data_IF_580867598173
#
_entry.id   IF_580867598173
#
_cell.length_a   1.000
_cell.length_b   1.000
_cell.length_c   1.000
_cell.angle_alpha   90.00
_cell.angle_beta   90.00
_cell.angle_gamma   90.00
#
_symmetry.space_group_name_H-M   'P 1'
#
loop_
_entity.id
_entity.type
_entity.pdbx_description
1 polymer ?
#
# COMPACT_ATOMS: atom_id res chain seq x y z
N UNK A 1 -27.45 2.30 -18.15
CA UNK A 1 -27.59 2.23 -16.61
C UNK A 1 -26.01 3.06 -16.48
N UNK A 2 -26.26 3.87 -16.05
CA UNK A 2 -24.81 5.08 -15.61
C UNK A 2 -24.78 4.42 -14.46
N UNK A 3 -22.90 4.05 -14.45
CA UNK A 3 -22.25 4.41 -13.03
C UNK A 3 -21.94 5.04 -12.83
N UNK A 4 -22.42 5.86 -11.71
CA UNK A 4 -21.97 6.98 -10.70
C UNK A 4 -20.61 6.94 -10.46
N UNK A 5 -19.64 8.14 -11.15
CA UNK A 5 -18.51 7.96 -10.38
C UNK A 5 -18.74 8.36 -9.06
N UNK A 6 -18.19 7.37 -8.24
CA UNK A 6 -18.02 8.11 -6.97
C UNK A 6 -17.22 9.48 -6.83
N UNK A 7 -18.33 10.61 -6.24
CA UNK A 7 -17.06 11.69 -5.70
C UNK A 7 -16.38 11.66 -4.81
N UNK A 8 -15.55 12.81 -4.56
CA UNK A 8 -14.39 13.22 -4.05
C UNK A 8 -13.30 12.52 -3.93
N UNK A 9 -12.21 12.67 -5.31
CA UNK A 9 -11.21 12.61 -5.33
C UNK A 9 -10.02 13.23 -3.84
N UNK A 10 -10.43 12.59 -2.37
CA UNK A 10 -9.62 12.12 -2.10
C UNK A 10 -7.86 11.63 -2.57
N UNK A 11 -6.94 12.21 -2.85
CA UNK A 11 -5.80 11.60 -3.35
C UNK A 11 -5.61 10.51 -1.98
N UNK A 12 -5.94 9.65 -2.12
CA UNK A 12 -6.38 8.31 -1.54
C UNK A 12 -4.75 7.38 -2.05
N UNK A 13 -4.02 7.28 -0.79
CA UNK A 13 -2.67 6.47 -1.03
C UNK A 13 -3.06 5.04 -1.17
N UNK A 14 -2.40 4.30 -2.51
CA UNK A 14 -2.96 3.39 -3.31
C UNK A 14 -1.36 2.95 -2.92
N UNK A 15 -1.64 1.10 -2.40
CA UNK A 15 -0.57 0.13 -2.44
C UNK A 15 -0.47 -0.74 -3.82
N UNK A 16 0.42 -0.38 -4.20
CA UNK A 16 1.02 -1.62 -5.41
C UNK A 16 1.96 -2.22 -5.26
N UNK A 17 1.60 -3.41 -5.73
CA UNK A 17 2.88 -4.83 -5.80
C UNK A 17 2.57 -5.79 -7.22
N UNK A 18 4.33 -5.58 -6.50
CA UNK A 18 4.73 -5.88 -7.93
C UNK A 18 5.65 -7.26 -7.32
N UNK A 19 5.93 -8.40 -8.59
CA UNK A 19 5.04 -8.90 -9.37
C UNK A 19 2.76 -8.64 -9.14
N UNK A 20 1.74 -7.93 -10.27
CA UNK A 20 0.55 -8.30 -9.67
C UNK A 20 0.39 -9.31 -9.74
N UNK A 21 1.00 -10.17 -10.74
CA UNK A 21 0.13 -11.39 -10.92
C UNK A 21 0.87 -12.62 -10.75
N UNK A 22 1.87 -12.64 -9.90
CA UNK A 22 2.59 -14.24 -8.84
C UNK A 22 1.68 -14.09 -7.40
N UNK A 23 0.87 -15.15 -7.53
CA UNK A 23 1.04 -16.09 -5.78
C UNK A 23 1.80 -15.35 -5.16
N UNK A 24 2.27 -14.83 -3.73
CA UNK A 24 3.73 -15.08 -2.76
C UNK A 24 3.71 -16.31 -2.61
N UNK A 25 3.65 -17.05 -3.54
CA UNK A 25 4.81 -18.64 -3.23
C UNK A 25 5.57 -18.91 -2.13
N UNK A 26 5.07 -18.70 -0.95
CA UNK A 26 5.92 -18.31 0.38
C UNK A 26 7.42 -18.04 0.57
N UNK A 27 7.98 -16.96 -0.39
CA UNK A 27 9.28 -17.25 -0.42
C UNK A 27 9.83 -16.10 -1.50
N UNK A 28 8.83 -15.61 -2.61
CA UNK A 28 8.94 -13.97 -3.60
C UNK A 28 9.16 -12.91 -2.87
N UNK A 29 10.23 -12.56 -3.34
CA UNK A 29 10.57 -11.10 -3.14
C UNK A 29 9.50 -10.36 -3.43
N UNK A 30 8.22 -9.58 -2.87
CA UNK A 30 7.81 -8.71 -3.48
C UNK A 30 7.82 -7.39 -3.26
N UNK A 31 7.69 -6.19 -3.74
CA UNK A 31 7.50 -5.03 -3.71
C UNK A 31 6.33 -4.30 -3.58
N UNK A 32 6.32 -3.94 -2.59
CA UNK A 32 5.13 -3.24 -1.89
C UNK A 32 6.05 -1.24 -2.00
N UNK A 33 4.28 -1.11 -3.40
CA UNK A 33 4.90 0.44 -3.93
C UNK A 33 3.94 1.36 -3.31
N UNK A 34 3.92 2.43 -2.18
CA UNK A 34 2.66 3.05 -1.44
C UNK A 34 2.68 4.42 -2.13
N UNK A 35 1.99 4.64 -3.09
CA UNK A 35 1.52 5.43 -4.03
C UNK A 35 0.44 6.51 -3.23
N UNK A 36 1.09 7.72 -3.16
CA UNK A 36 0.15 9.00 -2.24
C UNK A 36 0.33 10.38 -2.74
N UNK A 37 -0.55 10.88 -2.27
CA UNK A 37 0.71 13.06 -2.29
C UNK A 37 1.81 12.68 -2.06
N UNK A 38 2.22 13.63 -3.25
CA UNK A 38 3.73 14.22 -3.09
C UNK A 38 4.53 14.23 -2.03
N UNK A 39 3.68 14.93 -0.94
CA UNK A 39 4.86 14.95 0.00
C UNK A 39 5.72 14.25 1.11
N UNK A 40 6.65 14.53 0.99
CA UNK A 40 7.89 14.09 1.18
C UNK A 40 7.95 13.71 2.49
N UNK A 41 7.20 12.99 3.40
CA UNK A 41 6.74 12.24 4.44
C UNK A 41 6.85 10.88 4.40
N UNK A 42 7.39 10.08 5.91
CA UNK A 42 7.71 8.99 5.70
C UNK A 42 6.37 8.31 6.22
N UNK A 43 6.78 7.19 4.92
CA UNK A 43 5.04 5.94 5.19
C UNK A 43 5.61 5.07 6.07
N UNK A 44 3.93 5.28 6.72
CA UNK A 44 4.06 4.12 7.72
C UNK A 44 3.27 2.84 7.12
N UNK A 45 3.99 1.80 7.39
CA UNK A 45 3.40 0.44 7.34
C UNK A 45 2.99 -0.43 8.40
N UNK A 46 1.89 -0.61 8.09
CA UNK A 46 1.28 -2.21 8.49
C UNK A 46 1.01 -3.32 8.19
N UNK A 47 1.25 -4.05 8.42
CA UNK A 47 1.21 -5.03 8.28
C UNK A 47 -0.14 -6.30 9.29
N UNK A 48 -1.11 -6.91 8.57
CA UNK A 48 -2.08 -7.53 9.63
C UNK A 48 -2.87 -6.87 10.46
N UNK A 49 -2.49 -5.38 10.18
CA UNK A 49 -3.45 -4.29 11.16
C UNK A 49 -2.33 -3.96 11.87
N UNK A 50 -1.40 -4.18 12.14
CA UNK A 50 -0.46 -3.77 13.40
C UNK A 50 0.63 -3.14 12.86
N UNK A 51 1.18 -1.92 13.37
CA UNK A 51 2.36 -1.43 12.65
C UNK A 51 3.47 -1.87 12.50
N UNK A 52 4.13 -1.98 11.49
CA UNK A 52 4.89 -3.03 11.29
C UNK A 52 6.52 -1.68 11.29
N UNK A 53 6.06 -0.84 10.72
CA UNK A 53 7.45 0.03 10.49
C UNK A 53 6.91 1.59 10.32
N UNK A 54 7.95 2.36 9.96
CA UNK A 54 7.88 4.07 8.98
C UNK A 54 8.72 3.61 8.57
N UNK A 55 9.22 4.28 7.11
CA UNK A 55 10.25 4.31 5.88
C UNK A 55 10.22 5.85 5.27
N UNK A 56 10.78 6.34 5.08
CA UNK A 56 10.60 7.41 4.38
C UNK A 56 10.84 7.18 2.97
N UNK A 57 11.18 5.69 2.42
CA UNK A 57 10.93 5.49 1.20
C UNK A 57 9.38 4.88 1.05
N UNK A 58 8.73 5.15 -0.34
CA UNK A 58 7.57 4.49 -0.54
C UNK A 58 7.37 3.03 -0.91
N UNK A 59 8.50 2.52 -0.83
CA UNK A 59 8.65 1.17 -1.37
C UNK A 59 9.15 0.26 -0.34
N UNK A 60 8.58 -0.75 -0.18
CA UNK A 60 9.10 -1.81 1.00
C UNK A 60 8.89 -3.09 0.26
N UNK A 61 9.93 -3.31 0.79
CA UNK A 61 10.44 -5.03 -0.24
C UNK A 61 9.63 -6.07 1.28
N UNK A 62 8.86 -6.94 0.78
CA UNK A 62 8.45 -7.77 1.28
C UNK A 62 8.63 -9.31 1.04
N UNK A 63 8.67 -10.44 1.88
CA UNK A 63 8.65 -12.07 1.89
C UNK A 63 7.95 -12.87 2.41
N UNK A 64 6.94 -12.18 3.54
CA UNK A 64 5.72 -12.79 4.00
C UNK A 64 4.66 -12.43 3.50
N UNK A 65 3.37 -13.39 3.34
CA UNK A 65 2.10 -13.24 3.13
C UNK A 65 2.20 -12.43 3.97
N UNK A 66 0.38 -12.21 3.97
CA UNK A 66 -0.22 -11.11 4.79
C UNK A 66 -0.68 -9.96 4.40
N UNK A 67 -2.16 -9.33 4.77
CA UNK A 67 -2.74 -8.44 4.51
C UNK A 67 -1.53 -6.96 4.93
N UNK A 68 -1.44 -5.85 3.91
CA UNK A 68 -0.50 -4.92 4.28
C UNK A 68 -1.54 -3.40 3.63
N UNK A 69 -1.14 -2.95 4.61
CA UNK A 69 -1.84 -1.31 4.44
C UNK A 69 -0.42 -0.47 4.71
N UNK A 70 -0.62 0.28 4.02
CA UNK A 70 0.37 2.09 4.25
C UNK A 70 -0.37 3.06 4.22
N UNK A 71 0.26 4.38 5.15
CA UNK A 71 -0.66 4.98 5.59
C UNK A 71 0.77 5.79 5.30
N UNK A 72 0.17 7.35 4.46
CA UNK A 72 1.02 8.83 4.26
C UNK A 72 0.32 10.11 4.70
N UNK A 73 1.29 10.51 5.35
CA UNK A 73 0.85 11.69 5.61
C UNK A 73 -0.22 12.83 4.66
N UNK A 74 -1.16 13.47 5.06
CA UNK A 74 -1.68 14.09 3.83
C UNK A 74 -3.13 12.84 3.19
N UNK A 75 -2.17 11.68 2.88
CA UNK A 75 -3.20 10.95 1.92
C UNK A 75 -4.51 9.93 2.66
N UNK A 76 -3.72 9.75 4.28
CA UNK A 76 -4.53 8.95 4.74
C UNK A 76 -3.93 7.24 4.94
N UNK A 77 -5.11 6.59 5.49
CA UNK A 77 -4.25 4.92 5.06
C UNK A 77 -5.05 4.37 3.77
N UNK A 78 -4.24 3.28 3.06
CA UNK A 78 -4.20 2.77 1.91
C UNK A 78 -5.27 1.46 2.21
N UNK A 79 -6.44 1.23 1.05
CA UNK A 79 -6.97 0.06 0.88
C UNK A 79 -6.09 -1.15 1.63
N UNK A 80 -7.06 -2.45 2.15
CA UNK A 80 -5.85 -3.71 2.37
C UNK A 80 -5.29 -4.18 1.11
N UNK A 81 -4.42 -4.61 0.74
CA UNK A 81 -4.22 -5.59 -0.01
C UNK A 81 -3.47 -6.79 0.53
N UNK A 82 -3.64 -8.28 0.38
CA UNK A 82 -3.47 -9.67 0.33
C UNK A 82 -1.98 -9.65 -0.54
N UNK A 83 -1.11 -10.41 -0.15
CA UNK A 83 -0.07 -10.51 -1.07
C UNK A 83 0.86 -12.08 -0.71
#
# INVERSE_FOLDING_TARGET
GWCPLSPTGAQTTQLLVEPPWRPAVLWDRVTLTCQGSETAGATTWYKDGQRWGQEFWNKFIVTESGIYTCERPGSGLSPPVTV
#
